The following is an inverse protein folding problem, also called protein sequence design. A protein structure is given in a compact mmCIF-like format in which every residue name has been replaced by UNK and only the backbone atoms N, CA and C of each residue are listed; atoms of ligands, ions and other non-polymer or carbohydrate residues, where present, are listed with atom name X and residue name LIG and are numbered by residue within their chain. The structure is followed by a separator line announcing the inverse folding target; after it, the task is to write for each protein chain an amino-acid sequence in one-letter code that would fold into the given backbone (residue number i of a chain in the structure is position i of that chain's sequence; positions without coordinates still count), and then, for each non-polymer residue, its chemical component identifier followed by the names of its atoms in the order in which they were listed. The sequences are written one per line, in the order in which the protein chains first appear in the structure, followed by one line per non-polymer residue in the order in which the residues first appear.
data_IF_236706870599
#
_entry.id   IF_236706870599
#
_cell.length_a   1.000
_cell.length_b   1.000
_cell.length_c   1.000
_cell.angle_alpha   90.00
_cell.angle_beta   90.00
_cell.angle_gamma   90.00
#
_symmetry.space_group_name_H-M   'P 1'
#
loop_
_entity.id
_entity.type
_entity.pdbx_description
1 polymer ?
#
# COMPACT_ATOMS: atom_id res chain seq x y z
N UNK A 1 -12.49 -3.98 14.88
CA UNK A 1 -11.07 -3.93 13.95
C UNK A 1 -10.48 -5.36 14.44
N UNK A 2 -10.29 -6.05 13.05
CA UNK A 2 -9.54 -7.12 12.86
C UNK A 2 -8.03 -6.83 13.05
N UNK A 3 -7.55 -7.59 14.20
CA UNK A 3 -6.29 -7.47 14.30
C UNK A 3 -5.36 -7.92 13.45
N UNK A 4 -5.77 -9.28 13.14
CA UNK A 4 -5.38 -9.65 11.60
C UNK A 4 -4.45 -8.86 10.34
N UNK A 5 -5.69 -7.74 10.41
CA UNK A 5 -5.40 -6.87 8.92
C UNK A 5 -4.83 -5.66 9.24
N UNK A 6 -4.58 -5.08 10.78
CA UNK A 6 -3.80 -4.13 11.57
C UNK A 6 -2.18 -4.98 11.55
N UNK A 7 -2.03 -6.17 12.45
CA UNK A 7 -0.60 -6.60 12.44
C UNK A 7 -0.26 -6.86 10.51
N UNK A 8 -1.10 -7.26 9.19
CA UNK A 8 -0.36 -6.91 8.01
C UNK A 8 0.24 -5.58 7.49
N UNK A 9 -0.95 -4.66 8.19
CA UNK A 9 -0.75 -2.89 7.73
C UNK A 9 1.07 -2.67 8.63
N UNK A 10 0.65 -3.12 9.86
CA UNK A 10 2.03 -2.34 10.49
C UNK A 10 3.51 -3.35 9.57
N UNK A 11 3.78 -4.81 9.42
CA UNK A 11 4.48 -5.75 8.62
C UNK A 11 4.32 -5.28 7.35
N UNK A 12 3.90 -5.13 6.59
CA UNK A 12 4.10 -4.54 5.33
C UNK A 12 4.58 -3.12 5.07
N UNK A 13 4.13 -2.26 6.26
CA UNK A 13 4.94 -0.71 6.28
C UNK A 13 6.29 -1.13 6.52
N UNK A 14 7.02 -1.47 7.72
CA UNK A 14 8.19 -1.73 7.91
C UNK A 14 8.81 -2.59 6.15
N UNK A 15 7.78 -3.26 5.51
CA UNK A 15 8.93 -4.50 4.49
C UNK A 15 8.83 -3.06 3.32
N UNK A 16 7.27 -2.83 3.40
CA UNK A 16 7.92 -1.73 2.29
C UNK A 16 9.15 -0.49 2.24
N UNK A 17 9.36 0.22 3.68
CA UNK A 17 10.01 1.13 4.26
C UNK A 17 11.86 0.54 3.73
N UNK A 18 11.94 -1.26 4.27
CA UNK A 18 13.17 -1.48 4.12
C UNK A 18 13.46 -1.74 2.17
N UNK A 19 12.67 -2.12 1.64
CA UNK A 19 12.57 -2.02 0.32
C UNK A 19 12.70 -1.17 -0.82
N UNK A 20 12.28 -0.08 -0.11
CA UNK A 20 12.45 1.62 -0.64
C UNK A 20 13.81 1.90 -0.62
N UNK A 21 14.15 1.61 0.87
CA UNK A 21 15.32 1.93 1.13
C UNK A 21 16.85 0.90 0.63
N UNK A 22 16.33 0.03 0.42
CA UNK A 22 17.09 -0.90 -0.56
C UNK A 22 17.16 -0.19 -1.80
N UNK A 23 17.01 0.10 -2.28
CA UNK A 23 16.74 0.31 -3.91
C UNK A 23 15.91 -0.26 -4.64
N UNK A 24 15.21 -1.40 -4.14
CA UNK A 24 14.04 -2.38 -5.07
C UNK A 24 12.88 -1.39 -4.77
N UNK A 25 12.52 -0.47 -5.82
CA UNK A 25 11.41 0.64 -5.61
C UNK A 25 10.34 -0.94 -6.12
N UNK A 26 10.71 -1.69 -7.57
CA UNK A 26 9.53 -2.20 -8.22
C UNK A 26 8.68 -3.08 -6.92
N UNK A 27 9.37 -3.72 -6.01
CA UNK A 27 8.96 -4.77 -5.34
C UNK A 27 8.58 -4.01 -3.94
N UNK A 28 9.06 -3.13 -3.67
CA UNK A 28 9.10 -1.88 -2.35
C UNK A 28 7.33 -1.65 -3.42
N UNK A 29 7.14 -1.10 -4.32
CA UNK A 29 5.95 -0.14 -5.24
C UNK A 29 4.45 -1.80 -4.77
N UNK A 30 4.92 -2.97 -5.08
CA UNK A 30 4.06 -3.78 -5.05
C UNK A 30 3.66 -4.09 -3.58
N UNK A 31 4.45 -4.03 -2.44
CA UNK A 31 4.48 -4.32 -0.55
C UNK A 31 3.33 -2.83 -0.56
N UNK A 32 3.92 -2.02 -1.08
CA UNK A 32 3.38 -0.76 -0.60
C UNK A 32 1.81 -0.94 -1.00
N UNK A 33 1.38 -1.11 -2.07
CA UNK A 33 0.33 -1.64 -2.87
C UNK A 33 -0.65 -2.91 -1.57
N UNK A 34 0.24 -3.96 -1.48
CA UNK A 34 -0.57 -4.77 -0.39
C UNK A 34 -0.66 -4.06 1.08
N UNK A 35 0.33 -3.11 1.63
CA UNK A 35 0.06 -2.50 2.96
C UNK A 35 -1.22 -0.99 2.80
N UNK A 36 -1.41 -0.90 1.52
CA UNK A 36 -2.51 0.07 1.30
C UNK A 36 -3.91 -0.61 1.41
N UNK A 37 -3.80 -2.14 0.85
CA UNK A 37 -5.22 -3.04 0.83
C UNK A 37 -5.05 -3.43 2.08
N UNK A 38 -4.31 -4.03 2.94
CA UNK A 38 -4.63 -4.11 4.35
C UNK A 38 -5.26 -2.93 5.00
N UNK A 39 -4.76 -1.74 5.14
CA UNK A 39 -4.72 -0.29 5.57
C UNK A 39 -6.63 -0.08 5.43
N UNK A 40 -6.81 -0.70 4.10
CA UNK A 40 -8.08 0.05 3.82
C UNK A 40 -8.78 -0.99 4.50
N UNK A 41 -8.85 -2.29 4.66
CA UNK A 41 -9.69 -3.34 5.03
C UNK A 41 -9.86 -2.67 6.58
N UNK A 42 -9.12 -2.60 7.50
CA UNK A 42 -8.49 -1.69 8.87
C UNK A 42 -9.42 -0.45 8.73
N UNK A 43 -9.60 0.42 7.98
CA UNK A 43 -10.71 1.71 7.98
C UNK A 43 -11.71 1.56 7.40
N UNK A 44 -11.80 0.25 6.98
CA UNK A 44 -13.68 0.61 6.21
C UNK A 44 -13.96 -1.05 6.49
N UNK A 45 -13.74 -1.31 7.84
CA UNK A 45 -14.03 -2.68 8.33
C UNK A 45 -15.72 -2.80 8.38
N UNK A 46 -16.19 -1.58 8.88
CA UNK A 46 -17.59 -1.90 9.40
C UNK A 46 -18.40 -0.96 8.34
N UNK A 47 -17.55 -0.86 6.94
CA UNK A 47 -18.23 -0.13 6.08
C UNK A 47 -19.28 -0.74 5.44
N UNK A 48 -19.60 -1.95 5.61
CA UNK A 48 -20.71 -3.01 4.62
C UNK A 48 -19.98 -2.96 3.17
N UNK A 49 -19.30 -2.93 3.11
CA UNK A 49 -18.83 -3.01 1.59
C UNK A 49 -18.02 -4.85 1.79
N UNK A 50 -18.32 -5.18 0.10
CA UNK A 50 -17.25 -6.96 -0.02
C UNK A 50 -15.50 -6.91 0.61
N UNK A 51 -15.28 -6.92 1.57
CA UNK A 51 -13.85 -7.62 1.70
C UNK A 51 -12.54 -7.10 0.68
N UNK A 52 -12.95 -7.79 -0.77
CA UNK A 52 -12.18 -7.57 -1.97
C UNK A 52 -12.28 -6.39 -2.35
N UNK A 53 -13.17 -5.66 -2.52
CA UNK A 53 -13.63 -4.47 -3.51
C UNK A 53 -12.46 -3.41 -2.68
N UNK A 54 -12.38 -3.65 -1.33
CA UNK A 54 -11.98 -2.52 -0.24
C UNK A 54 -10.19 -2.85 -0.84
N UNK A 55 -10.13 -3.68 -0.10
CA UNK A 55 -8.60 -4.25 -0.72
C UNK A 55 -7.75 -3.99 -1.84
N UNK A 56 -8.80 -4.02 -2.74
CA UNK A 56 -8.23 -3.68 -4.06
C UNK A 56 -8.56 -2.22 -4.95
N UNK A 57 -9.25 -1.27 -3.75
CA UNK A 57 -9.14 0.14 -4.05
C UNK A 57 -8.31 0.55 -3.10
N UNK A 58 -8.18 -0.05 -1.82
CA UNK A 58 -6.76 0.55 -1.22
C UNK A 58 -5.16 -0.08 -2.07
N UNK A 59 -4.93 -1.20 -2.46
CA UNK A 59 -4.29 -1.55 -3.39
C UNK A 59 -3.99 -1.01 -4.56
N UNK A 60 -5.04 -0.64 -5.37
CA UNK A 60 -4.94 0.15 -6.40
C UNK A 60 -4.45 1.88 -6.36
N UNK A 61 -4.65 2.31 -5.16
CA UNK A 61 -5.09 3.77 -4.85
C UNK A 61 -3.66 4.00 -4.15
N UNK A 62 -3.07 3.24 -3.10
CA UNK A 62 -1.46 3.81 -3.03
C UNK A 62 -0.62 3.00 -3.81
N UNK A 63 -0.73 2.20 -4.89
CA UNK A 63 0.12 1.51 -6.01
C UNK A 63 0.48 2.97 -6.67
N UNK A 64 -0.93 3.09 -7.05
CA UNK A 64 -0.98 4.70 -7.77
C UNK A 64 -0.49 6.15 -6.89
N UNK A 65 -0.84 6.43 -6.07
CA UNK A 65 0.06 7.59 -5.22
C UNK A 65 1.29 7.72 -4.97
N UNK A 66 2.17 6.08 -5.11
CA UNK A 66 3.78 5.86 -4.50
C UNK A 66 4.49 5.65 -6.05
N UNK A 67 3.51 5.00 -7.13
CA UNK A 67 3.70 5.43 -8.39
C UNK A 67 4.21 7.00 -9.07
N UNK A 68 3.20 7.94 -8.63
CA UNK A 68 3.14 9.38 -8.54
C UNK A 68 4.85 10.06 -7.63
N UNK A 69 4.96 9.49 -6.75
CA UNK A 69 5.61 10.21 -5.76
C UNK A 69 6.99 9.41 -6.26
N UNK A 70 7.29 8.42 -6.97
CA UNK A 70 8.41 8.18 -7.09
C UNK A 70 8.88 8.30 -8.86
N UNK A 71 7.76 8.27 -9.51
CA UNK A 71 8.01 8.81 -10.83
C UNK A 71 9.57 10.04 -10.83
N UNK A 72 10.37 9.79 -11.19
CA UNK A 72 11.19 10.91 -11.33
C UNK A 72 10.53 12.30 -11.82
N UNK A 73 11.11 13.67 -11.25
CA UNK A 73 11.21 14.47 -11.90
C UNK A 73 10.86 14.36 -13.54
N UNK A 74 10.92 13.70 -14.31
CA UNK A 74 11.23 13.83 -15.37
C UNK A 74 10.23 15.02 -16.51
N UNK A 75 11.04 16.63 -16.05
CA UNK A 75 11.69 17.49 -16.51
C UNK A 75 12.32 18.83 -15.69
N UNK A 76 13.63 18.42 -15.70
CA UNK A 76 14.20 20.17 -15.99
C UNK A 76 15.32 19.52 -17.01
N UNK A 77 14.72 19.66 -18.13
CA UNK A 77 15.68 19.73 -19.70
C UNK A 77 16.40 21.36 -19.26
#
# INVERSE_FOLDING_TARGET
MNTLYLALTIVGLFITIFLNKSGRREIGLIAAGFTGGFAFLVAFEDSGYPVPLIFVGGFIATVFFEYIRFKPRLKED
#
